data_IF_968111840540
#
_entry.id   IF_968111840540
#
_cell.length_a   1.000
_cell.length_b   1.000
_cell.length_c   1.000
_cell.angle_alpha   90.00
_cell.angle_beta   90.00
_cell.angle_gamma   90.00
#
_symmetry.space_group_name_H-M   'P 1'
#
loop_
_entity.id
_entity.type
_entity.pdbx_description
1 polymer ?
2 polymer ?
3 non-polymer ?
4 water ?
#
loop_
_entity_poly.entity_id
_entity_poly.type
_entity_poly.pdbx_seq_one_letter_code
_entity_poly.pdbx_strand_id
1 'polyribonucleotide' '(GTP)GCCGCCC' ?
#
# COMPACT_ATOMS: atom_id res chain seq x y z
N UNK B 2 -4.42 16.38 24.48
CA UNK B 2 -4.98 17.73 24.51
C UNK B 2 -4.53 18.52 23.29
N UNK B 3 -3.37 18.16 22.74
CA UNK B 3 -2.78 18.86 21.60
C UNK B 3 -3.30 18.21 20.31
N UNK B 4 -4.26 18.87 19.67
CA UNK B 4 -4.87 18.33 18.46
C UNK B 4 -4.28 19.01 17.24
N UNK B 5 -4.02 18.22 16.20
CA UNK B 5 -3.62 18.78 14.92
C UNK B 5 -4.85 19.24 14.15
N UNK B 6 -4.61 19.83 13.00
CA UNK B 6 -5.65 20.45 12.20
C UNK B 6 -6.12 19.56 11.06
N UNK B 7 -5.62 18.32 11.01
CA UNK B 7 -6.05 17.33 10.03
C UNK B 7 -5.99 17.87 8.60
N UNK B 8 -4.88 18.50 8.26
CA UNK B 8 -4.70 19.04 6.91
C UNK B 8 -4.44 17.92 5.90
N UNK B 9 -4.53 18.27 4.61
CA UNK B 9 -4.14 17.34 3.54
C UNK B 9 -2.64 17.42 3.32
N UNK B 10 -2.00 16.25 3.23
CA UNK B 10 -0.56 16.15 2.99
C UNK B 10 -0.34 15.38 1.70
N UNK B 11 0.74 15.73 1.00
CA UNK B 11 1.25 14.91 -0.08
C UNK B 11 2.19 13.87 0.49
N UNK B 12 2.06 12.63 0.02
CA UNK B 12 2.92 11.54 0.45
C UNK B 12 3.94 11.32 -0.65
N UNK B 13 5.20 11.66 -0.38
CA UNK B 13 6.21 11.67 -1.41
C UNK B 13 7.30 10.65 -1.13
N UNK B 14 7.93 10.16 -2.20
CA UNK B 14 9.09 9.26 -2.06
C UNK B 14 10.20 9.99 -1.33
N UNK B 15 10.69 9.40 -0.23
CA UNK B 15 11.72 10.15 0.49
C UNK B 15 13.04 10.15 -0.25
N UNK B 16 13.21 9.32 -1.29
CA UNK B 16 14.44 9.31 -2.08
C UNK B 16 14.42 10.28 -3.26
N UNK B 17 13.34 10.30 -4.04
CA UNK B 17 13.35 11.11 -5.26
C UNK B 17 12.29 12.22 -5.26
N UNK B 18 11.45 12.28 -4.22
CA UNK B 18 10.40 13.27 -3.99
C UNK B 18 9.21 13.17 -4.95
N UNK B 19 9.06 12.08 -5.71
CA UNK B 19 7.84 11.88 -6.50
C UNK B 19 6.65 11.64 -5.58
N UNK B 20 5.50 12.24 -5.90
CA UNK B 20 4.31 12.12 -5.07
C UNK B 20 3.54 10.84 -5.39
N UNK B 21 3.25 10.05 -4.36
CA UNK B 21 2.46 8.84 -4.58
C UNK B 21 0.97 9.13 -4.51
N UNK B 22 0.52 9.79 -3.45
CA UNK B 22 -0.91 10.01 -3.25
C UNK B 22 -1.10 11.09 -2.20
N UNK B 23 -2.37 11.48 -2.00
CA UNK B 23 -2.68 12.38 -0.89
C UNK B 23 -3.01 11.58 0.38
N UNK B 24 -2.88 12.26 1.52
CA UNK B 24 -3.06 11.64 2.83
C UNK B 24 -4.46 11.09 3.03
N UNK B 25 -5.45 11.70 2.40
CA UNK B 25 -6.83 11.29 2.61
C UNK B 25 -7.15 9.93 2.02
N UNK B 26 -6.22 9.32 1.25
CA UNK B 26 -6.41 7.99 0.67
C UNK B 26 -5.77 6.88 1.49
N UNK B 27 -5.14 7.21 2.61
CA UNK B 27 -4.65 6.18 3.52
C UNK B 27 -5.80 5.72 4.41
N UNK B 28 -5.99 4.41 4.52
CA UNK B 28 -7.05 3.86 5.36
C UNK B 28 -6.49 2.63 6.04
N UNK B 29 -6.99 2.31 7.22
CA UNK B 29 -6.36 1.16 7.84
C UNK B 29 -7.28 -0.06 7.74
N UNK B 30 -6.64 -1.23 7.72
CA UNK B 30 -7.31 -2.53 7.71
C UNK B 30 -6.62 -3.31 8.82
N UNK B 31 -7.20 -3.30 10.02
CA UNK B 31 -6.66 -4.02 11.18
C UNK B 31 -5.14 -3.81 11.33
N UNK B 32 -4.79 -2.57 11.65
CA UNK B 32 -3.41 -2.13 11.89
C UNK B 32 -2.53 -2.12 10.65
N UNK B 33 -3.03 -2.51 9.48
CA UNK B 33 -2.30 -2.39 8.22
C UNK B 33 -2.75 -1.10 7.54
N UNK B 34 -1.82 -0.21 7.21
CA UNK B 34 -2.12 1.08 6.61
C UNK B 34 -1.94 0.98 5.09
N UNK B 35 -3.03 1.14 4.34
CA UNK B 35 -2.99 0.89 2.90
C UNK B 35 -3.47 2.10 2.12
N UNK B 36 -3.15 2.12 0.81
CA UNK B 36 -3.54 3.22 -0.08
C UNK B 36 -4.77 2.79 -0.85
N UNK B 37 -5.83 3.62 -0.82
CA UNK B 37 -7.06 3.32 -1.55
C UNK B 37 -7.34 4.40 -2.59
N UNK B 38 -6.27 4.89 -3.22
CA UNK B 38 -6.38 5.78 -4.37
C UNK B 38 -6.09 4.93 -5.60
N UNK B 39 -7.07 4.70 -6.49
CA UNK B 39 -6.80 3.81 -7.64
C UNK B 39 -5.70 4.33 -8.56
N UNK B 40 -5.42 5.63 -8.54
CA UNK B 40 -4.36 6.18 -9.38
C UNK B 40 -2.95 5.89 -8.88
N UNK B 41 -2.81 5.40 -7.64
CA UNK B 41 -1.48 5.27 -7.05
C UNK B 41 -0.63 4.26 -7.82
N UNK B 42 -1.24 3.24 -8.41
CA UNK B 42 -0.44 2.16 -9.02
C UNK B 42 0.46 2.70 -10.13
N UNK B 43 0.02 3.76 -10.81
CA UNK B 43 0.83 4.39 -11.85
C UNK B 43 2.22 4.72 -11.35
N UNK B 44 2.34 5.00 -10.06
CA UNK B 44 3.61 5.47 -9.49
C UNK B 44 4.40 4.37 -8.82
N UNK B 45 3.96 3.11 -8.94
CA UNK B 45 4.56 1.98 -8.24
C UNK B 45 5.05 0.92 -9.22
N UNK B 46 6.22 0.37 -8.94
CA UNK B 46 6.79 -0.78 -9.65
C UNK B 46 6.52 -2.03 -8.81
N UNK B 47 5.97 -3.05 -9.44
CA UNK B 47 5.57 -4.28 -8.76
C UNK B 47 6.48 -5.41 -9.22
N UNK B 48 7.05 -6.15 -8.27
CA UNK B 48 8.03 -7.19 -8.62
C UNK B 48 7.87 -8.36 -7.66
N UNK B 49 7.83 -9.57 -8.22
CA UNK B 49 7.73 -10.77 -7.37
C UNK B 49 8.99 -10.92 -6.56
N UNK B 50 8.84 -11.22 -5.27
CA UNK B 50 9.97 -11.69 -4.49
C UNK B 50 10.33 -13.14 -4.82
N UNK B 51 9.43 -13.87 -5.49
CA UNK B 51 9.64 -15.29 -5.83
C UNK B 51 9.84 -16.15 -4.58
N UNK B 52 9.22 -15.72 -3.48
CA UNK B 52 9.24 -16.42 -2.19
C UNK B 52 7.91 -16.11 -1.51
N UNK B 53 7.15 -17.14 -1.15
CA UNK B 53 5.87 -16.95 -0.47
C UNK B 53 6.14 -16.46 0.95
N UNK B 54 5.27 -15.57 1.42
CA UNK B 54 5.32 -15.10 2.80
C UNK B 54 5.25 -16.28 3.76
N UNK B 55 5.90 -16.11 4.92
CA UNK B 55 5.75 -17.07 6.00
C UNK B 55 4.43 -16.88 6.75
N UNK B 56 3.80 -15.72 6.58
CA UNK B 56 2.48 -15.47 7.14
C UNK B 56 1.45 -15.89 6.09
N UNK B 57 0.84 -17.07 6.27
CA UNK B 57 -0.08 -17.64 5.29
C UNK B 57 -1.52 -17.40 5.74
N UNK B 58 -2.13 -16.33 5.25
CA UNK B 58 -3.51 -15.99 5.57
C UNK B 58 -4.37 -16.00 4.29
N UNK B 59 -5.62 -16.42 4.45
CA UNK B 59 -6.58 -16.34 3.35
C UNK B 59 -7.06 -14.91 3.14
N UNK B 60 -7.27 -14.17 4.23
CA UNK B 60 -7.87 -12.86 4.18
C UNK B 60 -6.88 -11.73 3.93
N UNK B 61 -5.59 -11.99 4.06
CA UNK B 61 -4.61 -10.94 4.28
C UNK B 61 -3.27 -11.43 3.75
N UNK B 62 -3.13 -11.48 2.41
CA UNK B 62 -1.97 -12.11 1.80
C UNK B 62 -0.88 -11.08 1.54
N UNK B 63 0.28 -11.15 2.18
CA UNK B 63 1.40 -10.30 1.76
C UNK B 63 2.02 -10.86 0.49
N UNK B 64 2.08 -10.02 -0.56
CA UNK B 64 2.47 -10.51 -1.88
C UNK B 64 3.69 -9.77 -2.38
N UNK B 65 3.59 -9.19 -3.59
CA UNK B 65 4.75 -8.70 -4.33
C UNK B 65 5.37 -7.48 -3.65
N UNK B 66 6.65 -7.26 -3.97
CA UNK B 66 7.36 -6.08 -3.52
C UNK B 66 6.89 -4.87 -4.32
N UNK B 67 6.86 -3.73 -3.67
CA UNK B 67 6.52 -2.49 -4.36
C UNK B 67 7.69 -1.53 -4.22
N UNK B 68 8.04 -0.89 -5.34
CA UNK B 68 9.10 0.10 -5.40
C UNK B 68 8.58 1.35 -6.07
N UNK B 69 9.24 2.47 -5.77
CA UNK B 69 8.96 3.70 -6.48
C UNK B 69 9.23 3.48 -7.97
N UNK B 70 8.25 3.80 -8.80
CA UNK B 70 8.44 3.57 -10.24
C UNK B 70 9.56 4.43 -10.77
N UNK B 71 9.79 5.59 -10.18
CA UNK B 71 10.81 6.49 -10.70
C UNK B 71 12.21 6.02 -10.32
N UNK B 72 12.46 5.89 -9.01
CA UNK B 72 13.83 5.67 -8.51
C UNK B 72 14.07 4.26 -8.00
N UNK B 73 13.03 3.42 -7.96
CA UNK B 73 13.11 2.01 -7.56
C UNK B 73 13.44 1.81 -6.09
N UNK B 74 13.35 2.85 -5.24
CA UNK B 74 13.44 2.63 -3.80
C UNK B 74 12.34 1.64 -3.37
N UNK B 75 12.67 0.74 -2.44
CA UNK B 75 11.65 -0.11 -1.82
C UNK B 75 10.75 0.74 -0.96
N UNK B 76 9.46 0.78 -1.27
CA UNK B 76 8.53 1.64 -0.55
C UNK B 76 7.41 0.85 0.14
N UNK B 77 7.42 -0.47 0.07
CA UNK B 77 6.39 -1.24 0.75
C UNK B 77 6.14 -2.56 0.04
N UNK B 78 4.89 -3.01 0.13
CA UNK B 78 4.52 -4.34 -0.32
C UNK B 78 3.06 -4.34 -0.70
N UNK B 79 2.72 -5.16 -1.68
CA UNK B 79 1.34 -5.30 -2.10
C UNK B 79 0.69 -6.43 -1.32
N UNK B 80 -0.57 -6.24 -0.95
CA UNK B 80 -1.34 -7.27 -0.28
C UNK B 80 -2.59 -7.56 -1.09
N UNK B 81 -3.16 -8.74 -0.84
CA UNK B 81 -4.50 -9.05 -1.32
C UNK B 81 -5.39 -9.15 -0.08
N UNK B 82 -6.31 -8.22 0.06
CA UNK B 82 -7.23 -8.15 1.20
C UNK B 82 -8.64 -8.21 0.63
N UNK B 83 -9.41 -9.20 1.06
CA UNK B 83 -10.81 -9.32 0.65
C UNK B 83 -10.91 -9.34 -0.87
N UNK B 84 -10.04 -10.12 -1.50
CA UNK B 84 -10.01 -10.24 -2.94
C UNK B 84 -9.50 -9.04 -3.69
N UNK B 85 -8.97 -8.02 -3.00
CA UNK B 85 -8.53 -6.79 -3.63
C UNK B 85 -7.04 -6.61 -3.45
N UNK B 86 -6.33 -6.24 -4.53
CA UNK B 86 -4.92 -5.88 -4.40
C UNK B 86 -4.80 -4.45 -3.88
N UNK B 87 -3.97 -4.28 -2.85
CA UNK B 87 -3.77 -2.97 -2.23
C UNK B 87 -2.29 -2.72 -1.97
N UNK B 88 -1.80 -1.50 -2.23
CA UNK B 88 -0.43 -1.17 -1.86
C UNK B 88 -0.36 -0.81 -0.38
N UNK B 89 0.62 -1.35 0.32
CA UNK B 89 0.90 -0.89 1.68
C UNK B 89 2.22 -0.11 1.62
N UNK B 90 2.17 1.20 1.81
CA UNK B 90 3.38 2.00 1.74
C UNK B 90 4.04 2.03 3.11
N UNK B 91 5.35 1.85 3.14
CA UNK B 91 6.08 1.92 4.39
C UNK B 91 6.21 3.36 4.86
N UNK B 92 5.86 3.62 6.12
CA UNK B 92 5.87 4.99 6.61
C UNK B 92 7.28 5.55 6.56
N UNK B 93 8.29 4.68 6.66
CA UNK B 93 9.66 5.17 6.70
C UNK B 93 10.20 5.49 5.31
N UNK B 94 9.51 5.10 4.26
CA UNK B 94 9.90 5.45 2.90
C UNK B 94 9.27 6.74 2.41
N UNK B 95 8.48 7.44 3.25
CA UNK B 95 7.70 8.60 2.83
C UNK B 95 8.20 9.89 3.46
N UNK B 96 7.97 11.00 2.76
CA UNK B 96 8.00 12.33 3.36
C UNK B 96 6.63 12.97 3.21
N UNK B 97 6.12 13.57 4.29
CA UNK B 97 4.80 14.19 4.30
C UNK B 97 4.95 15.69 4.10
N UNK B 98 4.29 16.24 3.08
CA UNK B 98 4.43 17.64 2.74
C UNK B 98 3.06 18.31 2.75
N UNK B 99 2.96 19.44 3.46
CA UNK B 99 1.75 20.26 3.58
C UNK B 99 2.02 21.62 2.97
N UNK B 100 1.28 21.95 1.90
CA UNK B 100 1.58 23.14 1.11
C UNK B 100 1.27 24.43 1.86
N UNK B 101 0.04 24.57 2.36
CA UNK B 101 -0.34 25.82 3.02
C UNK B 101 0.51 26.07 4.26
N UNK B 102 0.81 25.02 5.04
CA UNK B 102 1.65 25.18 6.23
C UNK B 102 3.12 25.39 5.87
N UNK B 103 3.52 25.09 4.64
CA UNK B 103 4.92 25.20 4.20
C UNK B 103 5.81 24.29 5.05
N UNK B 104 5.36 23.05 5.26
CA UNK B 104 6.01 22.16 6.20
C UNK B 104 6.24 20.80 5.57
N UNK B 105 7.31 20.12 6.01
CA UNK B 105 7.58 18.78 5.52
C UNK B 105 8.26 17.98 6.62
N UNK B 106 7.87 16.72 6.78
CA UNK B 106 8.32 15.94 7.92
C UNK B 106 8.35 14.47 7.56
N UNK B 107 9.20 13.72 8.26
CA UNK B 107 9.12 12.27 8.32
C UNK B 107 8.47 11.85 9.65
N UNK B 108 7.98 10.61 9.70
CA UNK B 108 7.47 10.03 10.94
C UNK B 108 7.98 8.59 11.02
N UNK B 109 8.25 8.13 12.24
CA UNK B 109 8.80 6.80 12.41
C UNK B 109 7.73 5.71 12.46
N UNK B 110 6.49 6.05 12.78
CA UNK B 110 5.40 5.08 12.87
C UNK B 110 4.12 5.69 12.34
N UNK B 111 3.23 4.84 11.80
CA UNK B 111 1.93 5.35 11.37
C UNK B 111 1.13 5.95 12.52
N UNK B 112 1.32 5.45 13.74
CA UNK B 112 0.61 6.03 14.87
C UNK B 112 1.11 7.45 15.17
N UNK B 113 2.37 7.75 14.80
CA UNK B 113 2.88 9.12 14.92
C UNK B 113 2.22 10.04 13.88
N UNK B 114 2.03 9.55 12.66
CA UNK B 114 1.28 10.28 11.64
C UNK B 114 -0.11 10.65 12.15
N UNK B 115 -0.82 9.67 12.70
CA UNK B 115 -2.17 9.93 13.22
C UNK B 115 -2.15 10.93 14.37
N UNK B 116 -1.10 10.90 15.19
CA UNK B 116 -1.02 11.75 16.37
C UNK B 116 -0.70 13.18 15.99
N UNK B 117 0.15 13.38 14.98
CA UNK B 117 0.75 14.68 14.70
C UNK B 117 0.24 15.33 13.42
N UNK B 118 -0.23 14.56 12.44
CA UNK B 118 -0.48 15.11 11.10
C UNK B 118 -1.92 15.00 10.66
N UNK B 119 -2.49 13.80 10.55
CA UNK B 119 -3.83 13.70 10.00
C UNK B 119 -4.47 12.41 10.47
N UNK B 120 -5.81 12.42 10.54
CA UNK B 120 -6.56 11.28 11.00
C UNK B 120 -6.61 10.21 9.92
N UNK B 121 -6.69 8.96 10.36
CA UNK B 121 -6.75 7.82 9.44
C UNK B 121 -7.87 6.92 9.90
N UNK B 122 -8.82 6.65 9.03
CA UNK B 122 -9.95 5.84 9.45
C UNK B 122 -9.85 4.46 8.84
N UNK B 123 -10.69 3.58 9.37
CA UNK B 123 -10.78 2.21 8.87
C UNK B 123 -11.36 2.20 7.45
N UNK B 124 -10.78 1.38 6.58
CA UNK B 124 -11.34 1.21 5.25
C UNK B 124 -12.70 0.56 5.32
N UNK B 125 -13.61 0.97 4.43
CA UNK B 125 -14.95 0.39 4.42
C UNK B 125 -15.21 -0.17 3.04
N UNK B 126 -16.43 -0.65 2.80
CA UNK B 126 -16.71 -1.44 1.61
C UNK B 126 -16.44 -0.65 0.33
N UNK B 127 -16.85 0.62 0.30
CA UNK B 127 -16.68 1.43 -0.92
C UNK B 127 -15.21 1.62 -1.27
N UNK B 128 -14.32 1.57 -0.26
CA UNK B 128 -12.89 1.67 -0.51
C UNK B 128 -12.38 0.44 -1.23
N UNK B 129 -12.84 -0.75 -0.80
CA UNK B 129 -12.41 -1.93 -1.55
C UNK B 129 -13.01 -1.94 -2.95
N UNK B 130 -14.25 -1.48 -3.08
CA UNK B 130 -14.90 -1.45 -4.39
C UNK B 130 -14.13 -0.57 -5.37
N UNK B 131 -13.68 0.61 -4.91
CA UNK B 131 -13.02 1.51 -5.83
C UNK B 131 -11.65 1.01 -6.25
N UNK B 132 -11.05 0.11 -5.47
CA UNK B 132 -9.73 -0.42 -5.81
C UNK B 132 -9.77 -1.72 -6.61
N UNK B 133 -10.94 -2.36 -6.71
CA UNK B 133 -10.96 -3.73 -7.23
C UNK B 133 -10.40 -3.82 -8.64
N UNK B 134 -10.76 -2.89 -9.51
CA UNK B 134 -10.31 -2.96 -10.89
C UNK B 134 -9.34 -1.84 -11.25
N UNK B 135 -8.47 -1.45 -10.31
CA UNK B 135 -7.59 -0.32 -10.51
C UNK B 135 -6.41 -0.62 -11.44
N UNK B 136 -6.13 -1.88 -11.72
CA UNK B 136 -4.94 -2.25 -12.47
C UNK B 136 -5.22 -2.58 -13.92
N UNK B 137 -6.42 -2.34 -14.41
CA UNK B 137 -6.76 -2.59 -15.82
C UNK B 137 -7.12 -1.26 -16.49
N UNK B 138 -6.10 -0.42 -16.74
CA UNK B 138 -6.36 0.83 -17.45
C UNK B 138 -5.11 1.32 -18.20
N UNK B 139 -3.93 0.81 -17.86
CA UNK B 139 -2.71 1.12 -18.60
C UNK B 139 -1.95 -0.17 -18.86
N UNK B 140 -1.21 -0.19 -19.97
CA UNK B 140 -0.36 -1.35 -20.28
C UNK B 140 0.59 -1.65 -19.13
N UNK B 141 1.22 -0.60 -18.57
CA UNK B 141 2.10 -0.81 -17.42
C UNK B 141 1.33 -1.46 -16.27
N UNK B 142 0.10 -1.01 -16.04
CA UNK B 142 -0.64 -1.52 -14.89
C UNK B 142 -1.12 -2.95 -15.12
N UNK B 143 -1.41 -3.32 -16.38
CA UNK B 143 -1.83 -4.70 -16.64
C UNK B 143 -0.69 -5.67 -16.36
N UNK B 144 0.54 -5.27 -16.69
CA UNK B 144 1.70 -6.11 -16.37
C UNK B 144 1.86 -6.30 -14.87
N UNK B 145 1.49 -5.27 -14.08
CA UNK B 145 1.56 -5.38 -12.63
C UNK B 145 0.53 -6.38 -12.11
N UNK B 146 -0.67 -6.39 -12.68
CA UNK B 146 -1.67 -7.37 -12.25
C UNK B 146 -1.17 -8.79 -12.49
N UNK B 147 -0.39 -9.02 -13.55
CA UNK B 147 0.11 -10.36 -13.83
C UNK B 147 1.01 -10.83 -12.69
N UNK B 148 1.91 -9.96 -12.23
CA UNK B 148 2.79 -10.29 -11.11
C UNK B 148 1.97 -10.65 -9.89
N UNK B 149 0.99 -9.79 -9.55
CA UNK B 149 0.22 -10.01 -8.33
C UNK B 149 -0.57 -11.30 -8.40
N UNK B 150 -1.22 -11.56 -9.53
CA UNK B 150 -2.00 -12.79 -9.68
C UNK B 150 -1.12 -14.01 -9.51
N UNK B 151 0.12 -13.96 -10.02
CA UNK B 151 1.03 -15.08 -9.90
C UNK B 151 1.44 -15.29 -8.45
N UNK B 152 1.80 -14.21 -7.75
CA UNK B 152 2.16 -14.32 -6.34
C UNK B 152 0.97 -14.81 -5.51
N UNK B 153 -0.22 -14.33 -5.81
CA UNK B 153 -1.39 -14.78 -5.07
C UNK B 153 -1.66 -16.26 -5.31
N UNK B 154 -1.51 -16.69 -6.56
CA UNK B 154 -1.71 -18.10 -6.88
C UNK B 154 -0.73 -18.98 -6.11
N UNK B 155 0.53 -18.59 -6.04
CA UNK B 155 1.49 -19.42 -5.32
C UNK B 155 1.24 -19.34 -3.82
N UNK B 156 0.81 -18.17 -3.33
CA UNK B 156 0.44 -18.06 -1.92
C UNK B 156 -0.67 -19.03 -1.56
N UNK B 157 -1.72 -19.08 -2.39
CA UNK B 157 -2.85 -19.97 -2.13
C UNK B 157 -2.42 -21.42 -2.19
N UNK B 158 -1.54 -21.76 -3.12
CA UNK B 158 -1.07 -23.13 -3.22
C UNK B 158 -0.22 -23.51 -2.01
N UNK B 159 0.63 -22.61 -1.55
CA UNK B 159 1.42 -22.89 -0.36
C UNK B 159 0.52 -23.15 0.84
N UNK B 160 -0.53 -22.34 0.99
CA UNK B 160 -1.46 -22.52 2.11
C UNK B 160 -2.23 -23.82 1.98
N UNK B 161 -2.66 -24.15 0.75
CA UNK B 161 -3.38 -25.40 0.53
C UNK B 161 -2.50 -26.61 0.81
N UNK B 162 -1.23 -26.56 0.39
CA UNK B 162 -0.36 -27.72 0.55
C UNK B 162 0.11 -27.89 1.98
N UNK B 163 0.15 -26.82 2.76
CA UNK B 163 0.44 -26.96 4.18
C UNK B 163 -0.77 -27.53 4.92
N UNK B 164 -1.98 -27.04 4.61
CA UNK B 164 -3.20 -27.59 5.17
C UNK B 164 -3.39 -29.06 4.82
N UNK B 165 -2.69 -29.54 3.79
CA UNK B 165 -2.74 -30.96 3.45
C UNK B 165 -2.20 -31.82 4.59
N UNK B 166 -1.30 -31.26 5.42
CA UNK B 166 -0.80 -32.01 6.57
C UNK B 166 -1.88 -32.22 7.61
N UNK B 167 -2.74 -31.22 7.82
CA UNK B 167 -3.82 -31.32 8.80
C UNK B 167 -5.06 -31.93 8.16
X LIG C 1 11.43 7.56 -5.68
#
# INVERSE_FOLDING_TARGET
MRLRHENKIYKLMCSNCSKEFCKSIYIKKVFSNYMVFDPSVWRFLHVESKRKVSKYLSEDNQPLSDIKCFHCKLDVGRAYKIRGTYLPQLSVKALTFVQESDYSSMTKAKWSDVEQDLFYISEAIEDDFRIMLNALSDTEENIEKKIVLDLDSRQHNKQLEMKRFHIQQE
ZN ZN
#
